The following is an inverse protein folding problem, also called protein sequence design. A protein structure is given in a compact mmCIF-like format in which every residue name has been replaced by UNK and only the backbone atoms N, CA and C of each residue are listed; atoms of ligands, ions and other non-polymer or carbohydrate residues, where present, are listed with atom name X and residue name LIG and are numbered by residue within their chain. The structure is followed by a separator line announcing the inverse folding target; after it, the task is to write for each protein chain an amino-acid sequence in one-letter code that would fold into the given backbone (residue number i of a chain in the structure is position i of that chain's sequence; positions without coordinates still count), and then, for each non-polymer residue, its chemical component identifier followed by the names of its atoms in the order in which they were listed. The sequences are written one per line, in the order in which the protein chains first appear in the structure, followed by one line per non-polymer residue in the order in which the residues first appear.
data_IF_295663786927
#
_entry.id   IF_295663786927
#
_cell.length_a   1.000
_cell.length_b   1.000
_cell.length_c   1.000
_cell.angle_alpha   90.00
_cell.angle_beta   90.00
_cell.angle_gamma   90.00
#
_symmetry.space_group_name_H-M   'P 1'
#
loop_
_entity.id
_entity.type
_entity.pdbx_description
1 polymer ?
#
# COMPACT_ATOMS: atom_id res chain seq x y z
N UNK A 1 -16.30 11.22 4.93
CA UNK A 1 -14.88 10.99 5.20
C UNK A 1 -14.77 11.67 6.32
N UNK A 2 -14.51 10.47 7.13
CA UNK A 2 -13.59 10.74 8.54
C UNK A 2 -12.09 10.77 8.23
N UNK A 3 -11.58 12.53 8.51
CA UNK A 3 -10.04 12.76 8.29
C UNK A 3 -9.39 11.86 9.60
N UNK A 4 -8.91 10.57 9.76
CA UNK A 4 -8.23 10.08 10.75
C UNK A 4 -7.10 10.16 10.24
N UNK A 5 -6.54 10.85 10.90
CA UNK A 5 -5.21 11.15 10.33
C UNK A 5 -4.03 9.99 10.88
N UNK A 6 -3.64 9.25 9.50
CA UNK A 6 -3.12 8.01 9.70
C UNK A 6 -1.33 8.14 11.03
N UNK A 7 -1.44 7.39 11.99
CA UNK A 7 -0.11 7.94 12.66
C UNK A 7 1.53 7.83 11.84
N UNK A 8 1.05 7.30 10.82
CA UNK A 8 2.43 7.37 9.45
C UNK A 8 2.34 7.84 8.54
N UNK A 9 3.20 7.85 7.82
CA UNK A 9 2.79 8.52 6.28
C UNK A 9 3.03 6.89 5.04
N UNK A 10 2.20 6.85 4.57
CA UNK A 10 2.10 5.35 3.90
C UNK A 10 3.33 4.92 3.53
N UNK A 11 4.44 5.94 3.01
CA UNK A 11 5.88 5.44 2.78
C UNK A 11 6.79 4.70 4.05
N UNK A 12 6.11 5.36 5.20
CA UNK A 12 6.92 4.81 6.15
C UNK A 12 6.05 3.29 7.06
N UNK A 13 4.99 2.94 7.02
CA UNK A 13 4.11 1.93 7.28
C UNK A 13 4.74 0.28 5.84
N UNK A 14 4.34 0.74 4.92
CA UNK A 14 5.24 -0.17 3.71
C UNK A 14 6.45 -1.15 4.23
N UNK A 15 6.63 -2.41 3.75
CA UNK A 15 6.98 -3.81 4.31
C UNK A 15 7.56 -3.29 6.05
N UNK A 16 6.73 -2.82 6.85
CA UNK A 16 7.14 -3.26 8.10
C UNK A 16 6.42 -3.47 8.91
N UNK A 17 7.52 -4.26 10.04
CA UNK A 17 6.45 -4.89 11.38
C UNK A 17 6.13 -3.82 12.16
N UNK A 18 4.89 -4.46 12.47
CA UNK A 18 3.96 -3.29 13.41
C UNK A 18 3.12 -4.36 14.88
N UNK A 19 3.37 -3.75 15.90
CA UNK A 19 2.10 -4.43 16.86
C UNK A 19 0.89 -3.51 17.31
N UNK A 20 -0.05 -4.37 16.87
CA UNK A 20 -1.50 -3.74 16.57
C UNK A 20 -2.30 -3.83 18.05
N UNK A 21 -3.18 -3.13 18.06
CA UNK A 21 -4.44 -3.24 19.17
C UNK A 21 -5.01 -4.14 18.06
N UNK A 22 -5.53 -5.38 18.95
CA UNK A 22 -6.75 -6.07 18.65
C UNK A 22 -8.42 -5.00 18.79
N UNK A 23 -8.54 -4.35 17.97
CA UNK A 23 -9.32 -3.54 17.59
C UNK A 23 -10.50 -4.23 16.90
N UNK A 24 -11.66 -3.78 16.22
CA UNK A 24 -13.09 -4.24 16.04
C UNK A 24 -12.62 -5.12 14.72
N UNK A 25 -11.79 -4.19 13.62
CA UNK A 25 -11.56 -4.99 12.32
C UNK A 25 -10.53 -6.24 12.51
N UNK A 26 -9.53 -5.90 13.54
CA UNK A 26 -8.96 -7.39 13.95
C UNK A 26 -9.82 -8.46 14.76
N UNK A 27 -10.36 -8.01 15.61
CA UNK A 27 -11.01 -9.09 16.19
C UNK A 27 -12.25 -9.50 15.48
N UNK A 28 -13.25 -8.80 14.15
CA UNK A 28 -13.66 -9.53 13.56
C UNK A 28 -13.28 -10.62 12.43
N UNK A 29 -12.14 -10.20 12.19
CA UNK A 29 -11.38 -11.25 11.18
C UNK A 29 -11.34 -12.54 12.00
N UNK A 30 -10.62 -12.37 13.25
CA UNK A 30 -10.00 -12.92 14.20
C UNK A 30 -11.16 -13.99 14.99
N UNK A 31 -12.18 -13.57 15.32
CA UNK A 31 -13.49 -13.87 15.22
C UNK A 31 -14.16 -14.81 14.33
N UNK A 32 -14.27 -14.63 13.34
CA UNK A 32 -14.58 -15.43 12.06
C UNK A 32 -14.07 -16.54 11.69
N UNK A 33 -13.12 -16.93 12.49
CA UNK A 33 -12.11 -18.10 12.19
C UNK A 33 -12.26 -18.29 13.10
N UNK A 34 -12.24 -18.08 14.62
CA UNK A 34 -12.22 -18.95 15.79
C UNK A 34 -10.93 -18.67 16.25
N UNK A 35 -10.27 -17.71 15.92
CA UNK A 35 -8.52 -17.71 16.60
C UNK A 35 -8.92 -16.66 17.51
N UNK A 36 -10.00 -16.30 18.30
CA UNK A 36 -9.72 -15.51 19.33
C UNK A 36 -9.08 -15.92 20.36
N UNK A 37 -8.36 -15.24 20.87
CA UNK A 37 -7.24 -16.05 22.20
C UNK A 37 -7.77 -15.30 23.48
N UNK A 38 -7.94 -15.65 24.59
CA UNK A 38 -8.77 -14.85 25.72
C UNK A 38 -7.65 -14.01 26.31
N UNK A 39 -6.37 -14.62 26.19
CA UNK A 39 -4.56 -14.14 26.94
C UNK A 39 -3.83 -13.62 26.16
N UNK A 40 -4.51 -12.87 25.20
CA UNK A 40 -3.46 -11.97 23.89
C UNK A 40 -4.61 -10.71 24.18
N UNK A 41 -3.55 -9.81 24.13
CA UNK A 41 -3.88 -8.23 23.85
C UNK A 41 -3.75 -7.44 22.87
N UNK A 42 -2.73 -8.20 21.53
CA UNK A 42 -2.32 -7.41 20.76
C UNK A 42 -2.28 -8.42 19.71
N UNK A 43 -1.95 -8.44 18.45
CA UNK A 43 -1.29 -8.89 17.58
C UNK A 43 0.26 -8.16 16.70
N UNK A 44 1.20 -9.31 16.70
CA UNK A 44 2.17 -8.21 15.41
C UNK A 44 1.59 -8.92 14.15
N UNK A 45 1.81 -7.80 13.34
CA UNK A 45 1.79 -8.10 12.14
C UNK A 45 2.55 -6.99 10.66
N UNK A 46 2.74 -7.79 9.20
CA UNK A 46 3.43 -7.06 8.46
C UNK A 46 2.44 -5.91 7.63
N UNK A 47 2.72 -5.25 7.10
CA UNK A 47 2.56 -4.00 6.50
C UNK A 47 3.43 -4.65 5.12
N UNK A 48 2.31 -5.22 4.28
CA UNK A 48 2.97 -4.67 2.58
C UNK A 48 2.04 -4.04 1.85
N UNK A 49 2.56 -4.05 0.55
CA UNK A 49 1.61 -3.25 -0.75
C UNK A 49 0.71 -4.27 -1.39
N UNK A 50 -0.47 -4.88 -1.41
CA UNK A 50 -0.96 -5.38 -2.51
C UNK A 50 -1.01 -4.58 -3.42
N UNK A 51 -0.78 -4.90 -4.58
CA UNK A 51 -1.24 -4.04 -5.73
C UNK A 51 -2.48 -3.48 -6.20
N UNK A 52 -3.12 -4.09 -6.05
CA UNK A 52 -4.55 -4.39 -6.36
C UNK A 52 -5.48 -3.29 -4.77
N UNK A 53 -5.55 -4.03 -3.64
CA UNK A 53 -5.91 -3.47 -2.52
C UNK A 53 -5.23 -2.55 -1.79
N UNK A 54 -3.65 -2.22 -2.34
CA UNK A 54 -3.07 -0.99 -1.32
C UNK A 54 -2.28 -1.95 -0.27
N UNK A 55 -2.02 -0.25 0.59
CA UNK A 55 -1.56 -1.10 1.97
C UNK A 55 -2.35 -2.05 2.97
N UNK A 56 -1.99 -3.12 2.70
CA UNK A 56 -2.68 -4.45 3.67
C UNK A 56 -1.42 -4.89 4.80
N UNK A 57 -2.37 -4.56 5.86
CA UNK A 57 -1.60 -5.51 6.80
C UNK A 57 -2.31 -6.98 6.84
N UNK A 58 -0.87 -7.78 7.34
CA UNK A 58 -0.97 -8.85 7.63
C UNK A 58 -1.06 -9.48 9.10
N UNK A 59 -1.99 -10.49 9.43
CA UNK A 59 -1.60 -10.62 11.34
C UNK A 59 -0.71 -12.17 10.79
N UNK A 60 0.11 -11.94 11.33
CA UNK A 60 1.56 -12.91 11.86
C UNK A 60 1.03 -13.84 12.73
N UNK A 61 1.12 -13.17 14.08
CA UNK A 61 0.70 -13.73 15.37
C UNK A 61 0.17 -12.81 16.46
N UNK A 62 -0.85 -13.39 17.55
CA UNK A 62 -1.34 -12.51 18.29
C UNK A 62 -0.39 -12.61 19.60
N UNK A 63 -0.10 -11.58 20.74
CA UNK A 63 0.85 -11.42 21.59
C UNK A 63 -0.03 -10.70 22.71
N UNK A 64 1.07 -10.64 24.44
CA UNK A 64 0.98 -10.13 25.19
C UNK A 64 1.78 -9.36 25.34
N UNK A 65 1.30 -7.73 25.76
CA UNK A 65 2.40 -6.69 26.10
C UNK A 65 2.06 -6.77 27.40
N UNK A 66 3.39 -6.34 28.09
CA UNK A 66 3.78 -6.23 29.89
C UNK A 66 4.18 -4.91 29.28
N UNK A 67 3.80 -3.82 30.74
CA UNK A 67 4.65 -2.71 31.08
C UNK A 67 6.20 -3.18 30.80
N UNK A 68 6.53 -2.35 30.08
CA UNK A 68 8.71 -2.58 30.05
C UNK A 68 9.02 -3.78 29.74
N UNK A 69 8.36 -4.64 29.16
CA UNK A 69 8.71 -5.90 28.82
C UNK A 69 8.02 -5.85 27.23
N UNK A 70 8.96 -6.98 26.44
CA UNK A 70 9.14 -7.04 24.91
C UNK A 70 7.75 -7.88 24.90
N UNK A 71 6.99 -7.82 23.52
CA UNK A 71 5.89 -8.77 23.37
C UNK A 71 5.69 -10.03 23.58
N UNK A 72 5.25 -11.03 24.37
CA UNK A 72 5.26 -12.12 24.39
C UNK A 72 4.45 -13.00 23.19
N UNK A 73 4.84 -14.11 22.23
CA UNK A 73 4.13 -14.09 21.55
C UNK A 73 3.00 -15.79 21.88
N UNK A 74 1.74 -15.36 22.18
CA UNK A 74 0.79 -16.13 22.44
C UNK A 74 0.41 -17.59 21.44
N UNK A 75 0.27 -17.00 20.50
CA UNK A 75 0.17 -18.19 19.47
C UNK A 75 0.79 -17.69 18.01
N UNK A 76 1.51 -18.37 17.38
CA UNK A 76 2.07 -17.69 15.82
C UNK A 76 1.24 -18.32 15.05
N UNK A 77 0.55 -17.71 14.03
CA UNK A 77 -0.09 -18.67 13.16
C UNK A 77 0.55 -19.57 12.11
N UNK A 78 0.13 -20.47 11.88
CA UNK A 78 0.21 -21.11 10.25
C UNK A 78 0.54 -20.51 9.04
N UNK A 79 1.03 -21.23 8.35
CA UNK A 79 1.54 -19.92 7.12
C UNK A 79 1.61 -18.68 7.06
N UNK A 80 2.50 -18.03 8.50
CA UNK A 80 2.45 -16.95 8.42
C UNK A 80 1.05 -16.10 8.25
N UNK A 81 -0.16 -16.62 8.82
CA UNK A 81 -1.65 -16.14 8.71
C UNK A 81 -2.06 -15.68 7.72
N UNK A 82 -2.33 -16.53 6.79
CA UNK A 82 -2.89 -16.77 5.57
C UNK A 82 -4.04 -16.52 5.62
N UNK A 83 -4.79 -15.42 4.79
CA UNK A 83 -6.16 -15.25 5.11
C UNK A 83 -6.60 -13.97 6.21
N UNK A 84 -5.43 -14.01 7.28
CA UNK A 84 -5.52 -12.84 8.38
C UNK A 84 -5.20 -11.05 7.98
N UNK A 85 -6.13 -11.15 7.01
CA UNK A 85 -5.69 -9.89 6.03
C UNK A 85 -6.52 -8.97 6.06
N UNK A 86 -5.85 -7.10 6.24
CA UNK A 86 -6.68 -6.47 6.59
C UNK A 86 -6.61 -5.66 5.32
N UNK A 87 -7.34 -3.93 5.22
CA UNK A 87 -6.55 -3.08 4.77
C UNK A 87 -6.09 -2.22 5.84
N UNK A 88 -5.09 -0.92 5.52
CA UNK A 88 -4.41 -0.60 6.90
C UNK A 88 -5.44 0.42 7.55
N UNK A 89 -6.37 0.86 6.90
CA UNK A 89 -7.41 1.91 7.39
C UNK A 89 -8.12 0.95 8.49
N UNK A 90 -8.05 0.07 8.22
CA UNK A 90 -9.16 -0.95 8.88
C UNK A 90 -8.29 -1.22 10.60
N UNK A 91 -6.57 -0.59 10.86
CA UNK A 91 -6.14 -1.10 11.86
C UNK A 91 -5.90 0.46 12.45
N UNK A 92 -6.84 0.51 13.50
CA UNK A 92 -6.60 1.95 14.34
C UNK A 92 -5.19 2.33 15.09
N UNK A 93 -4.68 1.53 16.14
CA UNK A 93 -3.94 2.02 16.68
C UNK A 93 -2.91 0.72 16.76
N UNK A 94 -1.59 0.89 16.63
CA UNK A 94 -0.07 0.39 16.46
C UNK A 94 1.16 1.18 16.26
N UNK A 95 1.90 0.17 16.44
CA UNK A 95 3.25 1.07 16.71
C UNK A 95 4.21 0.21 15.86
N UNK A 96 4.91 0.49 14.81
CA UNK A 96 6.25 0.22 14.10
C UNK A 96 7.34 -0.75 15.00
N UNK A 97 7.76 -1.74 14.46
CA UNK A 97 8.74 -2.27 14.91
C UNK A 97 9.97 -2.01 14.30
N UNK A 98 11.01 -1.38 14.96
CA UNK A 98 12.88 -1.50 14.75
C UNK A 98 13.03 -2.92 14.43
N UNK A 99 14.11 -2.81 13.29
CA UNK A 99 14.58 -4.37 12.78
C UNK A 99 14.87 -4.89 13.95
N UNK A 100 15.92 -4.44 14.83
CA UNK A 100 16.07 -4.93 16.24
C UNK A 100 14.93 -5.74 16.70
N UNK A 101 14.31 -4.72 17.32
CA UNK A 101 12.69 -5.81 18.09
C UNK A 101 12.61 -6.94 16.84
N UNK A 102 12.05 -6.71 15.61
CA UNK A 102 11.47 -7.93 14.81
C UNK A 102 12.40 -9.21 14.39
N UNK A 103 13.93 -8.82 15.01
CA UNK A 103 14.92 -10.00 15.26
C UNK A 103 14.69 -10.66 16.32
N UNK A 104 14.65 -9.53 17.12
CA UNK A 104 14.68 -10.70 18.85
C UNK A 104 13.60 -11.41 19.02
N UNK A 105 11.98 -11.31 18.10
CA UNK A 105 11.22 -11.56 17.62
C UNK A 105 10.93 -13.21 16.73
N UNK A 106 12.06 -13.30 16.23
CA UNK A 106 12.45 -14.05 15.13
C UNK A 106 11.42 -13.71 13.64
N UNK A 107 10.99 -12.07 13.63
CA UNK A 107 9.88 -12.39 12.76
C UNK A 107 10.69 -11.92 11.49
N UNK A 108 12.22 -12.19 11.33
CA UNK A 108 12.35 -11.84 10.05
C UNK A 108 13.16 -12.64 9.12
N UNK A 109 12.38 -14.09 9.42
CA UNK A 109 12.77 -15.05 9.36
C UNK A 109 11.76 -15.06 7.32
N UNK A 110 12.45 -15.98 6.68
CA UNK A 110 11.89 -15.46 4.69
C UNK A 110 10.63 -15.67 4.60
N UNK A 111 10.18 -14.59 4.18
CA UNK A 111 8.70 -14.28 3.97
C UNK A 111 8.31 -14.71 2.85
N UNK A 112 8.48 -15.89 2.13
CA UNK A 112 8.28 -16.31 1.06
C UNK A 112 7.12 -15.82 0.31
N UNK A 113 5.88 -15.44 0.88
CA UNK A 113 4.80 -14.95 0.10
C UNK A 113 4.90 -13.41 -0.14
N UNK A 114 6.11 -12.51 0.18
CA UNK A 114 6.26 -11.21 -0.03
C UNK A 114 6.72 -11.28 -1.57
N UNK A 115 7.58 -12.21 -2.34
CA UNK A 115 8.00 -12.26 -3.69
C UNK A 115 6.69 -12.40 -4.81
N UNK A 116 5.28 -12.55 -4.46
CA UNK A 116 4.20 -12.76 -5.07
C UNK A 116 3.85 -11.26 -5.24
N UNK A 117 3.98 -10.27 -4.18
CA UNK A 117 3.28 -8.73 -3.74
C UNK A 117 4.39 -7.73 -4.08
N UNK A 118 5.74 -7.97 -4.69
CA UNK A 118 6.92 -7.56 -4.73
C UNK A 118 7.35 -7.70 -5.73
N UNK A 119 6.90 -7.79 -6.82
CA UNK A 119 7.85 -8.20 -8.26
C UNK A 119 9.17 -7.06 -8.56
N UNK A 120 10.14 -7.62 -9.14
CA UNK A 120 11.03 -6.20 -9.19
C UNK A 120 10.65 -5.23 -10.26
N UNK A 121 9.91 -4.94 -11.00
CA UNK A 121 9.26 -3.81 -11.91
C UNK A 121 8.65 -2.70 -10.78
N UNK A 122 7.72 -3.27 -9.69
CA UNK A 122 6.89 -2.58 -8.83
C UNK A 122 7.77 -1.97 -8.05
N UNK A 123 8.71 -2.76 -7.27
CA UNK A 123 10.11 -2.40 -6.32
C UNK A 123 10.73 -1.35 -7.10
N UNK A 124 10.98 -0.80 -8.15
CA UNK A 124 11.69 -0.03 -8.75
C UNK A 124 10.90 1.41 -8.74
N UNK A 125 9.57 1.07 -9.30
CA UNK A 125 8.46 2.19 -8.78
C UNK A 125 7.96 2.63 -7.46
N UNK A 126 8.02 1.95 -6.47
CA UNK A 126 8.01 2.01 -4.87
C UNK A 126 8.92 2.69 -4.41
N UNK A 127 9.97 2.78 -4.87
CA UNK A 127 11.57 2.79 -4.25
C UNK A 127 11.09 4.88 -4.45
N UNK A 128 10.33 5.15 -5.33
CA UNK A 128 10.47 6.48 -6.14
C UNK A 128 9.44 7.42 -5.28
N UNK A 129 10.45 8.51 -4.41
CA UNK A 129 9.99 9.26 -3.69
C UNK A 129 9.59 10.35 -4.25
N UNK A 130 9.63 10.67 -5.33
CA UNK A 130 9.04 11.61 -5.97
C UNK A 130 7.89 11.81 -6.81
N UNK A 131 7.56 10.30 -6.45
CA UNK A 131 5.60 10.07 -6.47
C UNK A 131 5.25 10.14 -5.43
N UNK A 132 5.95 10.18 -4.51
CA UNK A 132 4.69 10.13 -3.37
C UNK A 132 3.96 11.02 -3.47
N UNK A 133 4.01 12.47 -3.33
CA UNK A 133 2.90 13.56 -3.42
C UNK A 133 1.46 13.04 -4.66
N UNK A 134 1.82 12.41 -5.44
CA UNK A 134 0.75 11.84 -6.70
C UNK A 134 0.05 10.78 -5.88
N UNK A 135 0.67 10.37 -5.02
CA UNK A 135 -0.15 8.83 -4.71
C UNK A 135 -1.09 8.54 -4.35
N UNK A 136 -2.34 7.84 -4.49
CA UNK A 136 -3.83 7.67 -3.54
C UNK A 136 -3.33 7.29 -2.17
N UNK A 137 -3.70 7.76 -1.40
CA UNK A 137 -4.25 7.48 0.50
C UNK A 137 -4.57 6.15 0.00
N UNK A 138 -3.00 5.42 0.79
CA UNK A 138 -4.12 3.80 1.20
C UNK A 138 -4.07 2.76 -0.15
N UNK A 139 -2.96 3.57 -1.60
CA UNK A 139 -3.27 2.80 -2.27
C UNK A 139 -1.37 3.12 -3.18
N UNK A 140 -0.67 2.61 -2.86
CA UNK A 140 0.72 2.72 -2.87
C UNK A 140 0.97 2.98 -4.46
N UNK A 141 0.78 2.08 -5.20
CA UNK A 141 0.72 2.21 -6.69
C UNK A 141 0.08 2.48 -7.48
N UNK A 142 -0.79 3.39 -6.89
CA UNK A 142 -1.92 3.93 -7.89
C UNK A 142 -2.11 5.88 -7.46
N UNK A 143 -2.04 6.35 -8.77
CA UNK A 143 -1.10 7.93 -9.04
C UNK A 143 -2.08 8.74 -9.71
N UNK A 144 -2.19 10.01 -9.24
CA UNK A 144 -3.01 11.05 -10.46
C UNK A 144 -2.68 11.37 -10.95
N UNK A 145 -3.00 11.20 -12.32
CA UNK A 145 -2.33 12.04 -14.00
C UNK A 145 -3.42 12.46 -14.23
N UNK A 146 -2.85 13.74 -14.84
CA UNK A 146 -3.51 14.81 -15.86
C UNK A 146 -3.39 14.14 -17.60
N UNK A 147 -5.08 13.75 -18.11
CA UNK A 147 -4.85 13.47 -19.25
C UNK A 147 -5.10 14.93 -20.21
N UNK A 148 -3.85 15.13 -21.14
CA UNK A 148 -4.57 15.94 -21.97
C UNK A 148 -4.49 15.55 -23.43
N UNK A 149 -5.45 16.01 -23.92
CA UNK A 149 -5.66 16.29 -25.61
C UNK A 149 -4.66 17.02 -26.07
N UNK A 150 -4.61 16.63 -27.47
CA UNK A 150 -3.69 17.76 -28.49
C UNK A 150 -4.44 18.19 -28.77
N UNK A 151 -5.79 18.71 -28.89
CA UNK A 151 -6.97 19.54 -29.27
C UNK A 151 -7.09 20.55 -28.02
N UNK A 152 -6.61 21.65 -28.64
CA UNK A 152 -6.98 23.10 -27.21
C UNK A 152 -8.77 22.96 -26.56
N UNK A 153 -9.48 22.14 -27.29
CA UNK A 153 -10.72 22.21 -26.73
C UNK A 153 -11.21 21.32 -25.87
N UNK A 154 -10.85 20.16 -25.76
CA UNK A 154 -10.79 19.25 -24.97
C UNK A 154 -9.97 19.90 -23.45
N UNK A 155 -10.51 20.32 -21.96
CA UNK A 155 -10.16 20.40 -20.85
C UNK A 155 -9.52 19.00 -20.21
N UNK A 156 -7.98 19.57 -19.79
CA UNK A 156 -7.16 18.36 -19.08
C UNK A 156 -8.20 17.71 -17.64
N UNK A 157 -7.97 16.47 -17.59
CA UNK A 157 -8.82 15.76 -17.03
C UNK A 157 -7.61 14.87 -15.88
N UNK A 158 -8.02 15.23 -14.33
CA UNK A 158 -7.42 14.42 -13.31
C UNK A 158 -7.76 12.87 -13.33
N UNK A 159 -6.99 11.40 -13.35
CA UNK A 159 -7.48 9.90 -13.31
C UNK A 159 -6.62 9.31 -12.38
N UNK A 160 -6.94 8.62 -11.95
CA UNK A 160 -6.25 7.85 -11.44
C UNK A 160 -5.46 6.14 -12.18
N UNK A 161 -4.54 6.70 -11.75
CA UNK A 161 -3.62 5.45 -13.09
C UNK A 161 -2.61 4.59 -12.07
N UNK A 162 -3.02 2.90 -12.22
CA UNK A 162 -2.16 1.49 -11.34
C UNK A 162 -0.79 2.39 -11.70
N UNK A 163 0.19 2.25 -11.04
CA UNK A 163 1.63 2.25 -11.77
C UNK A 163 2.26 0.52 -11.78
N UNK A 164 2.36 0.06 -13.42
CA UNK A 164 2.85 -1.66 -13.40
C UNK A 164 4.49 -1.44 -13.18
N UNK A 165 4.95 -0.49 -13.67
CA UNK A 165 6.54 -0.54 -13.54
C UNK A 165 6.83 1.04 -14.44
N UNK A 166 8.47 0.85 -14.89
CA UNK A 166 8.84 2.12 -15.17
C UNK A 166 10.05 1.59 -16.53
N UNK A 167 10.38 2.62 -17.25
CA UNK A 167 11.27 2.30 -18.29
C UNK A 167 12.89 2.47 -17.55
N UNK A 168 13.71 1.59 -18.52
CA UNK A 168 15.24 1.34 -17.54
C UNK A 168 15.90 2.48 -17.34
N UNK A 169 15.66 3.76 -18.24
CA UNK A 169 15.73 4.59 -17.79
C UNK A 169 15.11 6.05 -16.62
N UNK A 170 14.17 5.13 -15.81
CA UNK A 170 13.04 5.59 -15.33
C UNK A 170 12.41 6.96 -15.62
N UNK A 171 12.86 7.40 -17.10
CA UNK A 171 12.15 8.45 -17.46
C UNK A 171 10.29 8.77 -18.04
N UNK A 172 10.23 7.38 -18.00
CA UNK A 172 8.57 6.82 -18.14
C UNK A 172 8.29 5.83 -17.63
N UNK A 173 6.96 5.99 -16.83
CA UNK A 173 6.03 5.25 -16.36
C UNK A 173 5.02 4.00 -17.27
N UNK A 174 4.58 3.20 -16.49
CA UNK A 174 3.19 2.37 -17.62
C UNK A 174 2.39 1.86 -16.25
N UNK A 175 1.23 2.30 -16.82
CA UNK A 175 0.27 2.06 -15.64
C UNK A 175 -0.99 1.64 -16.46
N UNK A 176 -1.68 1.14 -15.34
CA UNK A 176 -3.59 0.93 -15.77
C UNK A 176 -4.61 2.28 -15.21
N UNK A 177 -5.23 2.71 -16.17
CA UNK A 177 -5.92 3.65 -16.21
C UNK A 177 -7.37 2.85 -15.43
N UNK A 178 -7.54 3.75 -14.16
CA UNK A 178 -8.80 3.20 -13.27
C UNK A 178 -9.64 3.11 -13.17
N UNK A 179 -10.37 4.58 -13.62
CA UNK A 179 -11.38 5.32 -14.09
C UNK A 179 -11.70 5.79 -15.41
N UNK A 180 -12.75 5.42 -15.66
CA UNK A 180 -13.40 6.10 -17.29
C UNK A 180 -13.23 7.55 -17.23
N UNK A 181 -12.47 8.06 -18.21
CA UNK A 181 -12.77 9.44 -18.20
C UNK A 181 -13.84 10.33 -18.65
N UNK A 182 -13.96 11.83 -18.31
CA UNK A 182 -15.63 11.93 -18.51
C UNK A 182 -15.14 12.79 -20.17
N UNK A 183 -14.28 13.05 -20.53
CA UNK A 183 -13.94 13.53 -22.13
C UNK A 183 -13.44 12.12 -22.77
N UNK A 184 -13.69 12.43 -24.27
CA UNK A 184 -13.47 11.32 -25.13
C UNK A 184 -11.63 11.72 -25.14
N UNK A 185 -10.57 11.12 -24.47
CA UNK A 185 -9.61 11.69 -24.96
C UNK A 185 -8.60 9.84 -25.47
N UNK A 186 -9.67 9.23 -26.52
CA UNK A 186 -9.19 7.89 -27.14
C UNK A 186 -8.56 7.02 -26.27
N UNK A 187 -8.93 7.18 -24.26
CA UNK A 187 -8.29 5.85 -24.10
C UNK A 187 -9.53 5.48 -22.67
N UNK A 188 -10.18 4.70 -22.45
CA UNK A 188 -10.50 4.18 -21.43
C UNK A 188 -9.89 2.91 -20.40
N UNK A 189 -11.00 2.97 -18.96
CA UNK A 189 -10.65 2.43 -18.29
C UNK A 189 -9.90 1.13 -18.53
N UNK A 190 -9.02 0.87 -17.99
CA UNK A 190 -8.48 -0.54 -17.98
C UNK A 190 -7.47 -0.55 -18.77
N UNK A 191 -7.24 0.27 -19.72
CA UNK A 191 -6.24 0.73 -20.61
C UNK A 191 -5.08 0.61 -19.82
N UNK A 192 -3.76 0.61 -20.76
CA UNK A 192 -2.33 0.52 -20.43
C UNK A 192 -1.84 1.76 -21.00
N UNK A 193 -1.79 2.94 -19.66
CA UNK A 193 -1.09 4.34 -20.33
C UNK A 193 0.32 4.37 -20.24
N UNK A 194 1.36 5.51 -20.93
CA UNK A 194 2.73 5.98 -20.71
C UNK A 194 2.60 7.21 -19.76
N UNK A 195 3.06 7.58 -18.79
CA UNK A 195 2.59 8.11 -17.89
C UNK A 195 4.30 8.97 -17.26
N UNK A 196 4.43 10.40 -17.63
CA UNK A 196 5.72 10.73 -17.45
C UNK A 196 5.79 11.95 -16.63
N UNK A 197 6.79 12.81 -16.74
CA UNK A 197 6.95 13.82 -15.53
C UNK A 197 6.78 14.79 -16.76
N UNK A 198 5.61 16.21 -16.70
CA UNK A 198 5.90 17.69 -17.33
C UNK A 198 6.13 18.32 -16.11
N UNK A 199 6.73 19.54 -16.44
CA UNK A 199 6.49 20.77 -16.07
C UNK A 199 5.33 21.63 -15.96
N UNK A 200 4.53 22.00 -15.16
CA UNK A 200 2.89 22.85 -14.61
C UNK A 200 3.39 23.99 -14.48
N UNK A 201 2.24 24.36 -14.27
CA UNK A 201 2.36 26.37 -13.21
C UNK A 201 2.90 25.92 -11.50
N UNK A 202 2.48 24.91 -11.45
CA UNK A 202 2.30 25.08 -9.98
C UNK A 202 3.45 24.08 -9.57
N UNK A 203 4.27 23.77 -10.40
CA UNK A 203 5.69 22.56 -10.83
C UNK A 203 5.36 21.51 -11.53
N UNK A 204 5.93 19.95 -11.05
CA UNK A 204 5.94 19.15 -11.55
C UNK A 204 4.87 18.51 -11.97
N UNK A 205 3.99 17.96 -12.63
CA UNK A 205 2.72 16.91 -12.94
C UNK A 205 3.20 15.67 -13.39
N UNK A 206 2.45 14.59 -13.44
CA UNK A 206 2.44 13.40 -13.90
C UNK A 206 1.27 13.87 -15.12
N UNK A 207 1.69 13.58 -16.46
CA UNK A 207 1.07 13.20 -17.81
C UNK A 207 0.68 12.12 -17.92
N UNK A 208 -0.70 11.95 -18.75
CA UNK A 208 -0.46 10.64 -19.67
C UNK A 208 0.01 10.63 -21.01
N UNK A 209 0.24 10.35 -22.07
CA UNK A 209 0.80 10.19 -23.22
C UNK A 209 -0.96 9.67 -23.73
N UNK A 210 -1.59 10.53 -24.38
CA UNK A 210 -3.08 9.77 -24.99
C UNK A 210 -2.30 9.57 -26.84
N UNK A 211 -2.84 8.34 -26.81
CA UNK A 211 -2.32 7.78 -28.34
C UNK A 211 -3.14 9.03 -29.96
N UNK A 212 -1.93 8.68 -30.71
CA UNK A 212 -2.04 10.08 -31.69
C UNK A 212 -3.28 9.54 -32.68
#
# INVERSE_FOLDING_TARGET
MNNRTTPYPDREIINRWAIAEIDAGISGILSAKGLMRPDADRCIGFFYVDHEDGITFRIHSLCRTGAGKPPEIVVNFENHGEGLILSSDEVEAYTLLSNDEANRLSLLEEQRWRIYYEPEALQAVRKRADLDRFRAPGYFDDVSVILCSKDRETIPEGVWVRLEGQSDDGASLRGTLLNEPYSDFGVHEGEMVTVCFAEGEEGRILVAETGS
#
